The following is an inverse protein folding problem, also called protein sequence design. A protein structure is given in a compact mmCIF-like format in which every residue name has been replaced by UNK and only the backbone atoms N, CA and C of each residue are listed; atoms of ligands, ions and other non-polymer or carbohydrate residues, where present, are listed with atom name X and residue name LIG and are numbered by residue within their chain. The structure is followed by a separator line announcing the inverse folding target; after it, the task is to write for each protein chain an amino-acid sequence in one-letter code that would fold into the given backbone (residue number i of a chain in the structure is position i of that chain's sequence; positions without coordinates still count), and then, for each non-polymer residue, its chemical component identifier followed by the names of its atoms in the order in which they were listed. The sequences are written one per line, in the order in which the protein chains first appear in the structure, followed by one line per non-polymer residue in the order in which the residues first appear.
data_IF_022967397747
#
_entry.id   IF_022967397747
#
_cell.length_a   1.000
_cell.length_b   1.000
_cell.length_c   1.000
_cell.angle_alpha   90.00
_cell.angle_beta   90.00
_cell.angle_gamma   90.00
#
_symmetry.space_group_name_H-M   'P 1'
#
loop_
_entity.id
_entity.type
_entity.pdbx_description
1 polymer ?
#
# COMPACT_ATOMS: atom_id res chain seq x y z
N UNK A 1 -13.03 -21.61 0.15
CA UNK A 1 -12.63 -20.72 1.30
C UNK A 1 -13.49 -19.96 2.35
N UNK A 2 -13.04 -19.84 3.05
CA UNK A 2 -13.71 -19.15 4.17
C UNK A 2 -14.26 -17.30 3.39
N UNK A 3 -13.70 -16.72 2.54
CA UNK A 3 -13.75 -15.69 2.26
C UNK A 3 -14.50 -15.76 0.80
N UNK A 4 -15.10 -17.18 0.62
CA UNK A 4 -15.95 -16.96 -0.64
C UNK A 4 -17.07 -16.24 -1.65
N UNK A 5 -17.99 -15.33 -0.03
CA UNK A 5 -18.60 -14.38 -0.62
C UNK A 5 -18.71 -13.10 -0.65
N UNK A 6 -17.21 -13.09 0.37
CA UNK A 6 -16.46 -11.31 0.03
C UNK A 6 -15.95 -11.08 -1.11
N UNK A 7 -15.32 -12.27 -2.04
CA UNK A 7 -14.64 -12.54 -3.05
C UNK A 7 -15.71 -12.05 -4.13
N UNK A 8 -16.58 -12.86 -3.73
CA UNK A 8 -17.75 -12.28 -5.01
C UNK A 8 -18.30 -11.26 -5.03
N UNK A 9 -18.48 -10.10 -4.11
CA UNK A 9 -19.03 -8.96 -3.66
C UNK A 9 -17.59 -7.82 -4.67
N UNK A 10 -16.67 -8.43 -4.67
CA UNK A 10 -15.28 -7.60 -5.23
C UNK A 10 -15.59 -7.53 -6.55
N UNK A 11 -15.02 -6.21 -7.79
CA UNK A 11 -14.97 -6.56 -8.63
C UNK A 11 -13.89 -7.31 -9.36
N UNK A 12 -13.47 -7.90 -10.27
CA UNK A 12 -12.54 -8.33 -11.08
C UNK A 12 -11.37 -7.69 -10.89
N UNK A 13 -11.04 -6.28 -11.36
CA UNK A 13 -10.43 -5.71 -11.16
C UNK A 13 -10.67 -4.12 -10.66
N UNK A 14 -9.79 -3.06 -10.44
CA UNK A 14 -10.08 -1.52 -10.44
C UNK A 14 -9.70 -1.05 -11.35
N UNK A 15 -10.45 0.07 -12.26
CA UNK A 15 -9.95 0.53 -13.14
C UNK A 15 -9.16 1.56 -13.56
N UNK A 16 -7.90 1.04 -13.13
CA UNK A 16 -6.40 1.98 -13.09
C UNK A 16 -5.54 2.13 -14.09
N UNK A 17 -4.73 2.71 -14.88
CA UNK A 17 -3.95 2.99 -15.64
C UNK A 17 -3.32 1.83 -15.80
N UNK A 18 -2.71 0.76 -14.77
CA UNK A 18 -1.82 -0.28 -15.60
C UNK A 18 -2.37 -1.57 -15.77
N UNK A 19 -3.82 -1.64 -15.22
CA UNK A 19 -4.69 -2.74 -16.30
C UNK A 19 -4.99 -2.08 -17.30
N UNK A 20 -5.12 -1.36 -17.60
CA UNK A 20 -5.52 -1.18 -19.30
C UNK A 20 -4.92 -1.08 -20.52
N UNK A 21 -5.60 -1.22 -21.43
CA UNK A 21 -4.36 -1.10 -22.74
C UNK A 21 -3.29 -0.62 -23.23
N UNK A 22 -2.37 -1.36 -23.40
CA UNK A 22 -1.33 -0.46 -23.71
C UNK A 22 -1.40 0.68 -24.25
N UNK A 23 -1.96 0.50 -25.45
CA UNK A 23 -2.03 1.53 -26.40
C UNK A 23 -3.21 2.80 -25.68
N UNK A 24 -4.10 1.99 -25.56
CA UNK A 24 -5.18 3.42 -24.73
C UNK A 24 -4.14 4.10 -23.17
N UNK A 25 -3.50 3.41 -22.85
CA UNK A 25 -2.91 3.93 -21.57
C UNK A 25 -1.66 4.88 -22.09
N UNK A 26 -0.68 4.68 -23.49
CA UNK A 26 0.17 5.05 -23.91
C UNK A 26 -0.21 6.42 -24.31
N UNK A 27 -1.61 6.35 -25.20
CA UNK A 27 -2.24 7.48 -25.77
C UNK A 27 -2.85 8.46 -24.87
N UNK A 28 -3.49 7.74 -23.63
CA UNK A 28 -4.33 8.86 -22.74
C UNK A 28 -3.53 9.48 -21.92
N UNK A 29 -2.34 8.72 -20.99
CA UNK A 29 -1.19 9.37 -20.14
C UNK A 29 0.11 9.98 -20.98
N UNK A 30 -0.18 9.91 -22.31
CA UNK A 30 0.88 10.80 -23.27
C UNK A 30 1.02 12.06 -22.42
N UNK A 31 2.50 12.82 -22.00
CA UNK A 31 3.07 14.11 -21.61
C UNK A 31 2.75 14.19 -19.75
N UNK A 32 2.40 13.17 -19.21
CA UNK A 32 2.04 13.24 -17.81
C UNK A 32 2.94 12.05 -16.83
N UNK A 33 3.23 12.58 -15.86
CA UNK A 33 4.37 11.56 -15.52
C UNK A 33 3.74 10.38 -15.32
N UNK A 34 2.98 10.27 -15.21
CA UNK A 34 2.25 9.00 -14.68
C UNK A 34 2.66 7.85 -16.27
N UNK A 35 2.66 8.55 -17.39
CA UNK A 35 3.03 7.71 -18.50
C UNK A 35 4.54 6.50 -18.14
N UNK A 36 5.34 7.17 -17.73
CA UNK A 36 6.65 6.82 -16.92
C UNK A 36 6.37 5.82 -16.14
N UNK A 37 6.01 6.25 -14.51
CA UNK A 37 5.44 5.24 -13.56
C UNK A 37 4.47 3.84 -13.87
N UNK A 38 3.61 4.11 -14.83
CA UNK A 38 2.71 2.78 -15.33
C UNK A 38 3.69 2.25 -15.68
N UNK A 39 4.36 2.85 -16.97
CA UNK A 39 5.64 1.51 -17.70
C UNK A 39 6.39 1.39 -16.77
N UNK A 40 7.20 1.47 -16.21
CA UNK A 40 7.90 0.90 -15.14
C UNK A 40 7.33 -0.20 -14.07
N UNK A 41 6.06 0.21 -13.28
CA UNK A 41 5.30 -0.77 -12.53
C UNK A 41 4.89 -1.75 -13.53
N UNK A 42 4.92 -1.77 -14.51
CA UNK A 42 4.35 -2.96 -15.20
C UNK A 42 5.61 -3.68 -16.00
N UNK A 43 6.78 -3.08 -15.92
CA UNK A 43 7.85 -3.63 -16.27
C UNK A 43 8.26 -4.57 -14.36
N UNK A 44 8.21 -3.89 -13.67
CA UNK A 44 8.41 -4.69 -12.35
C UNK A 44 7.38 -5.83 -11.89
N UNK A 45 6.04 -5.77 -12.04
CA UNK A 45 5.46 -6.47 -11.95
C UNK A 45 5.57 -8.02 -13.03
N UNK A 46 6.11 -7.30 -14.33
CA UNK A 46 6.15 -8.93 -15.11
C UNK A 46 7.50 -9.51 -14.89
N UNK A 47 8.45 -8.79 -13.88
CA UNK A 47 9.64 -9.02 -13.39
C UNK A 47 9.53 -9.96 -12.47
N UNK A 48 8.64 -9.58 -11.86
CA UNK A 48 7.97 -10.34 -10.41
C UNK A 48 7.15 -11.76 -10.84
N UNK A 49 6.60 -11.76 -11.74
CA UNK A 49 5.50 -12.85 -12.14
C UNK A 49 6.33 -14.07 -12.54
N UNK A 50 7.81 -13.63 -13.61
CA UNK A 50 8.55 -14.61 -14.01
C UNK A 50 9.51 -14.96 -12.96
N UNK A 51 10.18 -14.09 -11.71
CA UNK A 51 11.14 -14.50 -10.80
C UNK A 51 10.72 -15.50 -9.51
N UNK A 52 8.95 -14.87 -8.99
CA UNK A 52 8.72 -15.33 -7.94
C UNK A 52 7.38 -16.03 -7.98
N UNK A 53 6.27 -15.53 -8.99
CA UNK A 53 5.02 -16.18 -9.14
C UNK A 53 5.03 -17.57 -10.04
N UNK A 54 5.39 -17.83 -11.16
CA UNK A 54 5.69 -18.57 -12.41
C UNK A 54 6.46 -19.95 -11.74
N UNK A 55 7.16 -19.49 -11.06
CA UNK A 55 8.20 -21.51 -9.89
C UNK A 55 7.17 -21.58 -8.93
N UNK A 56 6.47 -21.07 -8.39
CA UNK A 56 5.59 -21.15 -7.38
C UNK A 56 4.74 -22.02 -8.31
N UNK A 57 3.69 -21.63 -9.37
CA UNK A 57 2.76 -22.66 -10.01
C UNK A 57 3.32 -23.46 -10.57
N UNK A 58 4.56 -23.20 -11.14
CA UNK A 58 5.52 -24.70 -11.47
C UNK A 58 5.92 -25.40 -10.47
N UNK A 59 6.08 -25.37 -9.41
CA UNK A 59 6.35 -26.02 -8.42
C UNK A 59 5.07 -26.99 -7.98
N UNK A 60 4.13 -26.62 -7.92
CA UNK A 60 2.88 -26.64 -7.86
C UNK A 60 2.48 -26.60 -6.20
N UNK A 61 3.60 -25.76 -5.52
CA UNK A 61 3.25 -25.33 -3.80
C UNK A 61 1.72 -25.28 -3.52
N UNK A 62 1.33 -24.26 -4.59
CA UNK A 62 0.33 -23.00 -4.68
C UNK A 62 -1.11 -23.81 -4.76
N UNK A 63 -1.07 -25.37 -4.97
CA UNK A 63 -2.24 -26.12 -4.97
C UNK A 63 -3.26 -25.65 -6.48
N UNK A 64 -2.73 -24.85 -7.13
CA UNK A 64 -3.84 -24.11 -8.36
C UNK A 64 -3.44 -25.26 -9.55
N UNK A 65 -4.35 -24.99 -10.27
CA UNK A 65 -3.88 -25.03 -11.64
C UNK A 65 -3.23 -24.21 -12.28
N UNK A 66 -1.62 -24.01 -13.28
CA UNK A 66 -1.39 -23.37 -13.90
C UNK A 66 -2.32 -22.51 -14.67
N UNK A 67 -3.29 -22.80 -15.28
CA UNK A 67 -4.33 -22.46 -16.22
C UNK A 67 -5.33 -21.37 -15.24
N UNK A 68 -5.38 -21.47 -13.86
CA UNK A 68 -6.12 -20.70 -13.06
C UNK A 68 -5.74 -19.57 -12.62
N UNK A 69 -4.93 -19.49 -13.45
CA UNK A 69 -3.31 -18.20 -12.27
C UNK A 69 -3.21 -17.69 -14.29
N UNK A 70 -2.89 -16.25 -14.71
CA UNK A 70 -2.25 -15.96 -15.66
C UNK A 70 -1.79 -14.16 -14.87
N UNK A 71 -0.95 -13.56 -15.83
CA UNK A 71 0.00 -12.38 -15.67
C UNK A 71 -1.36 -11.51 -15.40
N UNK A 72 -2.60 -11.52 -16.26
CA UNK A 72 -3.73 -10.49 -16.46
C UNK A 72 -4.28 -10.88 -14.95
N UNK A 73 -4.58 -11.94 -14.59
CA UNK A 73 -4.97 -12.58 -13.63
C UNK A 73 -4.13 -11.24 -12.14
N UNK A 74 -2.66 -11.42 -12.12
CA UNK A 74 -1.97 -11.03 -11.47
C UNK A 74 -1.86 -9.15 -11.34
N UNK A 75 -1.93 -8.70 -12.57
CA UNK A 75 -2.28 -7.56 -12.17
C UNK A 75 -3.72 -7.09 -12.23
N UNK A 76 -4.89 -7.53 -12.30
CA UNK A 76 -5.70 -7.46 -11.70
C UNK A 76 -5.80 -7.46 -10.27
N UNK A 77 -5.07 -8.78 -9.57
CA UNK A 77 -5.19 -8.67 -7.89
C UNK A 77 -4.64 -7.43 -7.33
N UNK A 78 -3.33 -7.10 -8.33
CA UNK A 78 -2.48 -5.99 -7.67
C UNK A 78 -3.46 -4.83 -7.57
N UNK A 79 -4.20 -4.79 -8.53
CA UNK A 79 -4.98 -3.27 -8.62
C UNK A 79 -5.70 -3.74 -8.14
N UNK A 80 -6.72 -4.45 -6.71
CA UNK A 80 -7.71 -4.75 -5.96
C UNK A 80 -6.60 -4.49 -4.45
N UNK A 81 -5.61 -4.99 -4.63
CA UNK A 81 -4.55 -4.69 -3.20
C UNK A 81 -4.44 -3.56 -3.24
N UNK A 82 -3.85 -2.76 -4.09
CA UNK A 82 -3.63 -1.49 -4.17
C UNK A 82 -4.59 -0.41 -3.97
N UNK A 83 -6.06 -1.04 -3.79
CA UNK A 83 -6.89 -0.10 -3.85
C UNK A 83 -7.96 -0.28 -2.25
N UNK A 84 -7.66 -0.81 -1.87
CA UNK A 84 -8.18 -2.10 -0.74
C UNK A 84 -7.85 -2.08 0.19
N UNK A 85 -6.54 -2.56 0.53
CA UNK A 85 -5.99 -2.89 1.65
C UNK A 85 -5.76 -1.98 2.65
N UNK A 86 -6.30 -2.21 3.80
CA UNK A 86 -5.77 -1.01 4.85
C UNK A 86 -4.78 -1.88 5.54
N UNK A 87 -3.62 -0.99 6.25
CA UNK A 87 -2.56 -0.92 7.03
C UNK A 87 -3.33 -1.54 8.19
N UNK A 88 -3.32 -2.26 8.93
CA UNK A 88 -4.13 -2.98 10.15
C UNK A 88 -2.78 -2.27 11.20
N UNK A 89 -1.69 -3.21 11.46
CA UNK A 89 -1.18 -2.77 12.48
C UNK A 89 0.10 -3.19 12.35
N UNK A 90 1.80 -2.95 12.78
CA UNK A 90 3.02 -3.19 12.64
C UNK A 90 3.07 -4.77 12.37
N UNK A 91 1.86 -5.33 13.22
CA UNK A 91 2.20 -6.73 13.65
C UNK A 91 1.75 -7.72 12.30
N UNK A 92 0.36 -7.03 12.20
CA UNK A 92 -0.13 -7.71 10.58
C UNK A 92 0.16 -6.89 9.64
N UNK A 93 0.43 -6.13 9.45
CA UNK A 93 1.27 -5.46 8.10
C UNK A 93 -0.42 -4.69 7.50
N UNK A 94 -0.48 -4.98 5.92
CA UNK A 94 -1.43 -4.84 4.97
C UNK A 94 -2.42 -5.64 4.91
N UNK A 95 -3.79 -5.72 4.68
CA UNK A 95 -4.75 -6.79 4.20
C UNK A 95 -5.59 -5.96 4.15
N UNK A 96 -6.95 -7.22 3.60
CA UNK A 96 -8.27 -6.54 2.63
C UNK A 96 -9.04 -6.48 3.84
N UNK A 97 -9.82 -5.76 4.49
CA UNK A 97 -10.68 -6.16 5.29
C UNK A 97 -11.86 -5.78 5.27
N UNK A 98 -12.92 -7.31 4.61
CA UNK A 98 -14.18 -7.08 4.70
C UNK A 98 -15.27 -6.27 5.02
N UNK A 99 -16.22 -5.73 4.38
CA UNK A 99 -17.05 -4.42 4.59
C UNK A 99 -16.63 -3.16 4.55
N UNK A 100 -15.16 -2.94 5.24
CA UNK A 100 -14.68 -1.73 5.19
C UNK A 100 -13.97 -0.87 4.15
N UNK A 101 -13.60 -2.21 3.22
CA UNK A 101 -12.83 -1.75 1.62
C UNK A 101 -14.19 -1.47 0.92
N UNK A 102 -15.88 -1.38 1.65
CA UNK A 102 -16.56 -1.03 0.30
C UNK A 102 -16.59 0.34 0.26
N UNK A 103 -16.68 1.13 1.66
CA UNK A 103 -16.62 2.31 1.52
C UNK A 103 -15.86 3.42 0.85
N UNK A 104 -15.96 4.17 -0.33
CA UNK A 104 -15.38 4.50 -1.24
C UNK A 104 -14.52 5.95 -0.68
N UNK A 105 -13.56 6.51 -1.00
CA UNK A 105 -12.53 7.23 -0.15
C UNK A 105 -13.73 8.78 -1.08
N UNK A 106 -13.68 9.79 -0.22
CA UNK A 106 -14.09 11.43 -0.27
C UNK A 106 -13.06 12.10 -0.01
N UNK A 107 -12.78 12.39 -0.91
CA UNK A 107 -11.58 13.87 -0.59
C UNK A 107 -11.33 15.38 -0.09
N UNK A 108 -12.69 15.30 0.80
CA UNK A 108 -13.13 16.29 1.60
C UNK A 108 -13.04 15.31 3.28
N UNK A 109 -13.04 14.21 3.41
CA UNK A 109 -13.06 13.71 4.79
C UNK A 109 -12.65 11.92 4.76
N UNK A 110 -12.15 11.55 5.91
CA UNK A 110 -11.99 10.18 6.11
C UNK A 110 -13.75 9.63 6.38
N UNK A 111 -13.90 8.67 5.49
CA UNK A 111 -14.88 7.37 6.05
C UNK A 111 -14.78 6.48 6.81
N UNK A 112 -14.21 6.05 6.82
CA UNK A 112 -13.89 4.65 7.76
C UNK A 112 -12.42 4.77 8.85
N UNK A 113 -12.17 4.98 9.83
CA UNK A 113 -11.25 4.57 10.95
C UNK A 113 -10.53 3.63 11.80
N UNK A 114 -10.00 3.30 11.51
CA UNK A 114 -9.57 2.20 12.73
C UNK A 114 -8.19 2.38 14.10
N UNK A 115 -9.42 2.25 14.99
CA UNK A 115 -8.65 2.04 16.36
C UNK A 115 -8.24 0.65 16.94
N UNK A 116 -7.42 1.01 17.74
CA UNK A 116 -7.44 -0.34 18.51
C UNK A 116 -8.27 0.15 19.79
N UNK A 117 -9.49 -0.83 20.52
CA UNK A 117 -10.01 -0.22 21.29
C UNK A 117 -8.98 -0.05 22.89
N UNK A 118 -8.66 1.31 22.96
CA UNK A 118 -8.20 1.26 24.50
C UNK A 118 -8.93 1.00 25.41
N UNK A 119 -8.38 0.06 26.23
CA UNK A 119 -9.37 -0.53 27.45
C UNK A 119 -8.68 0.28 28.25
N UNK A 120 -8.99 1.79 28.54
CA UNK A 120 -8.61 2.45 29.92
C UNK A 120 -7.42 2.51 30.32
N UNK A 121 -6.70 2.69 29.73
CA UNK A 121 -5.23 3.57 30.21
C UNK A 121 -5.13 5.01 30.20
N UNK A 122 -5.69 5.29 31.67
CA UNK A 122 -5.60 6.74 31.54
C UNK A 122 -4.38 6.95 32.21
N UNK A 123 -3.30 7.72 30.98
CA UNK A 123 -2.19 8.33 31.02
C UNK A 123 -1.52 9.73 30.26
N UNK A 124 -2.60 11.13 30.26
CA UNK A 124 -2.00 12.25 30.24
C UNK A 124 -1.08 12.43 29.03
N UNK A 125 -1.83 13.50 28.19
CA UNK A 125 -1.29 14.62 27.14
C UNK A 125 0.15 14.96 27.50
N UNK A 126 1.01 14.42 26.21
CA UNK A 126 1.56 15.34 25.82
C UNK A 126 1.61 15.66 23.98
N UNK A 127 1.15 16.93 23.92
CA UNK A 127 1.07 17.88 22.44
C UNK A 127 2.47 18.15 22.45
N UNK A 128 2.79 17.54 21.29
CA UNK A 128 4.12 18.00 20.81
C UNK A 128 3.81 19.25 20.18
N UNK A 129 3.28 20.40 20.90
CA UNK A 129 3.34 21.74 19.85
C UNK A 129 4.38 22.58 18.89
N UNK A 130 4.74 21.85 17.86
CA UNK A 130 5.51 22.79 17.26
C UNK A 130 5.01 23.79 16.38
N UNK A 131 5.54 25.15 17.43
CA UNK A 131 4.69 26.07 17.32
C UNK A 131 6.17 27.10 17.02
N UNK A 132 5.73 27.39 15.23
CA UNK A 132 6.36 28.61 15.04
C UNK A 132 6.75 29.90 15.56
N UNK A 133 7.37 30.65 15.19
CA UNK A 133 8.11 31.88 15.56
C UNK A 133 9.28 32.17 15.02
N UNK A 134 8.85 32.93 13.67
CA UNK A 134 9.29 34.00 12.95
C UNK A 134 10.70 34.65 13.80
N UNK A 135 11.36 35.07 12.27
CA UNK A 135 12.08 36.38 11.60
C UNK A 135 12.78 36.98 12.44
N UNK A 136 14.32 37.24 12.60
CA UNK A 136 15.03 38.54 12.02
C UNK A 136 15.83 38.33 11.13
N UNK A 137 15.51 39.59 10.09
CA UNK A 137 16.69 39.85 8.66
C UNK A 137 17.98 40.32 9.20
N UNK A 138 18.98 39.87 8.67
CA UNK A 138 19.85 41.07 7.67
C UNK A 138 20.58 40.31 6.45
N UNK A 139 20.72 41.50 5.81
CA UNK A 139 21.29 42.11 4.10
C UNK A 139 22.18 41.57 4.20
N UNK A 140 22.81 41.52 2.81
CA UNK A 140 24.21 41.11 2.16
C UNK A 140 24.77 41.28 1.28
N UNK A 141 24.22 41.73 0.56
CA UNK A 141 24.71 42.11 -1.13
C UNK A 141 25.94 41.40 -2.18
N UNK A 142 25.39 40.99 -3.48
CA UNK A 142 26.06 41.06 -4.71
C UNK A 142 27.31 40.03 -5.27
N UNK A 143 26.79 39.96 -6.54
CA UNK A 143 27.57 39.72 -7.72
C UNK A 143 28.30 38.50 -8.15
N UNK A 144 27.47 38.03 -9.38
CA UNK A 144 28.28 37.70 -10.60
C UNK A 144 29.51 37.29 -10.74
N UNK A 145 29.40 36.38 -11.07
CA UNK A 145 30.29 36.00 -12.34
C UNK A 145 30.72 34.20 -13.08
N UNK A 146 30.39 34.39 -14.42
CA UNK A 146 30.58 33.01 -15.66
C UNK A 146 31.87 31.85 -14.92
N UNK A 147 31.99 31.19 -15.93
CA UNK A 147 33.09 29.96 -16.07
C UNK A 147 34.05 29.20 -15.41
N UNK A 148 33.76 27.77 -15.41
CA UNK A 148 34.19 27.08 -16.61
C UNK A 148 34.01 25.68 -16.48
N UNK A 149 34.18 24.84 -17.74
CA UNK A 149 34.36 23.73 -17.59
C UNK A 149 35.69 22.93 -17.35
N UNK A 150 35.54 21.94 -16.29
CA UNK A 150 36.54 21.03 -16.10
C UNK A 150 35.77 19.37 -15.47
N UNK A 151 36.04 18.80 -16.33
CA UNK A 151 35.83 16.66 -15.88
C UNK A 151 36.89 16.26 -15.00
N UNK A 152 36.45 15.33 -14.12
CA UNK A 152 37.75 14.77 -13.63
C UNK A 152 37.24 13.85 -12.86
N UNK A 153 37.93 12.43 -12.61
CA UNK A 153 37.10 11.19 -12.48
C UNK A 153 37.39 10.71 -11.35
N UNK A 154 36.70 9.69 -10.64
CA UNK A 154 36.56 8.59 -9.58
C UNK A 154 36.31 8.68 -8.21
N UNK A 155 35.81 7.62 -8.58
CA UNK A 155 34.51 7.64 -6.93
C UNK A 155 33.76 6.16 -7.12
N UNK A 156 34.32 4.54 -6.99
CA UNK A 156 33.86 3.53 -7.33
C UNK A 156 33.63 3.57 -5.94
N UNK A 157 32.25 3.57 -5.23
CA UNK A 157 32.40 2.40 -3.94
C UNK A 157 30.75 1.77 -4.05
N UNK A 158 31.12 0.58 -3.92
CA UNK A 158 30.53 -0.76 -3.92
C UNK A 158 30.28 -1.01 -2.40
N UNK A 159 28.77 -0.76 -2.24
CA UNK A 159 28.46 -1.13 -1.37
C UNK A 159 27.43 -2.62 -1.13
N UNK A 160 27.93 -2.97 -0.82
CA UNK A 160 27.73 -4.65 -0.56
C UNK A 160 26.93 -5.21 0.32
N UNK A 161 25.45 -5.40 0.13
CA UNK A 161 24.50 -5.48 1.18
C UNK A 161 24.37 -7.27 1.37
N UNK A 162 24.79 -7.89 1.68
CA UNK A 162 24.19 -9.44 2.19
C UNK A 162 23.32 -9.34 3.29
N UNK A 163 22.32 -9.68 2.98
CA UNK A 163 21.33 -10.25 4.27
C UNK A 163 20.64 -11.15 3.78
N UNK A 164 21.01 -12.74 3.93
CA UNK A 164 20.33 -13.70 4.00
C UNK A 164 19.30 -14.36 4.98
N UNK A 165 17.76 -14.33 4.77
CA UNK A 165 17.48 -14.23 5.85
C UNK A 165 15.85 -15.61 5.51
N UNK A 166 16.56 -16.92 4.97
CA UNK A 166 15.28 -17.85 4.85
C UNK A 166 14.29 -17.82 5.67
N UNK A 167 12.86 -17.56 5.26
CA UNK A 167 11.74 -17.89 5.98
C UNK A 167 11.18 -18.93 5.99
N UNK A 168 11.43 -20.17 6.42
CA UNK A 168 10.65 -21.61 6.82
C UNK A 168 9.41 -21.12 7.09
N UNK A 169 8.34 -21.43 6.20
CA UNK A 169 6.86 -21.03 6.92
C UNK A 169 6.44 -22.71 7.18
N UNK A 170 6.19 -22.59 8.53
CA UNK A 170 5.77 -23.91 8.95
C UNK A 170 4.11 -23.74 9.32
N UNK A 171 3.15 -24.21 7.97
CA UNK A 171 1.43 -24.15 8.51
C UNK A 171 1.03 -24.93 9.72
N UNK A 172 0.87 -24.65 10.89
CA UNK A 172 0.09 -24.90 12.12
C UNK A 172 -1.44 -24.58 11.88
N UNK A 173 -2.08 -25.64 11.93
CA UNK A 173 -3.50 -25.74 12.06
C UNK A 173 -4.11 -25.49 13.53
N UNK A 174 -4.24 -24.74 14.03
CA UNK A 174 -4.76 -24.87 15.89
C UNK A 174 -5.94 -24.20 16.01
N UNK A 175 -7.17 -24.91 15.87
CA UNK A 175 -7.78 -24.11 16.99
C UNK A 175 -7.97 -23.73 18.30
N UNK A 176 -8.32 -22.39 18.70
CA UNK A 176 -8.05 -21.90 20.37
C UNK A 176 -9.07 -22.62 20.73
N UNK A 177 -8.74 -23.66 21.58
CA UNK A 177 -9.53 -23.47 22.95
C UNK A 177 -9.56 -22.69 24.02
N UNK A 178 -10.58 -22.30 24.48
CA UNK A 178 -11.01 -21.25 25.02
C UNK A 178 -9.51 -20.97 26.28
N UNK A 179 -9.12 -20.40 26.50
CA UNK A 179 -8.64 -19.04 27.40
C UNK A 179 -7.90 -18.08 26.95
N UNK A 180 -8.40 -16.86 28.11
CA UNK A 180 -8.90 -15.66 27.34
C UNK A 180 -7.32 -14.31 26.71
N UNK A 181 -7.97 -14.35 25.36
CA UNK A 181 -7.43 -13.59 24.37
C UNK A 181 -7.84 -12.05 25.27
N UNK A 182 -7.50 -11.27 25.52
CA UNK A 182 -7.21 -10.43 24.94
C UNK A 182 -6.96 -9.81 23.49
N UNK A 183 -7.93 -10.00 23.06
CA UNK A 183 -8.11 -9.51 21.58
C UNK A 183 -7.86 -8.46 21.63
N UNK A 184 -6.89 -7.23 21.17
CA UNK A 184 -6.66 -6.27 20.97
C UNK A 184 -7.82 -5.86 19.84
N UNK A 185 -9.63 -5.65 20.10
CA UNK A 185 -10.16 -5.53 19.38
C UNK A 185 -10.16 -4.08 18.95
N UNK A 186 -9.98 -4.19 17.38
CA UNK A 186 -9.84 -3.20 16.26
C UNK A 186 -11.23 -2.46 16.56
N UNK A 187 -11.72 -1.67 16.67
CA UNK A 187 -12.51 -0.73 16.46
C UNK A 187 -12.60 0.21 14.66
N UNK A 188 -13.79 -0.19 14.13
CA UNK A 188 -14.01 0.40 13.26
C UNK A 188 -15.09 1.71 13.03
N UNK A 189 -14.54 2.95 12.85
CA UNK A 189 -15.63 4.13 13.18
C UNK A 189 -15.80 4.55 11.75
N UNK A 190 -17.43 4.61 11.53
CA UNK A 190 -17.43 4.73 9.96
C UNK A 190 -18.19 6.62 11.05
N UNK A 191 -17.96 7.82 9.83
CA UNK A 191 -17.86 8.78 9.91
C UNK A 191 -18.83 9.69 8.81
N UNK A 192 -19.73 10.27 9.22
CA UNK A 192 -21.14 10.93 8.43
C UNK A 192 -21.10 12.16 8.68
N UNK A 193 -21.31 13.10 7.74
CA UNK A 193 -21.92 14.92 8.02
C UNK A 193 -23.22 13.63 8.56
N UNK A 194 -23.99 14.53 9.62
CA UNK A 194 -25.04 14.87 10.23
C UNK A 194 -26.06 16.24 10.05
N UNK A 195 -27.18 16.91 9.75
CA UNK A 195 -27.30 17.78 10.09
C UNK A 195 -28.29 18.27 11.33
N UNK A 196 -28.43 19.24 11.62
CA UNK A 196 -28.89 19.54 13.20
C UNK A 196 -30.56 18.85 13.21
N UNK A 197 -30.64 17.87 13.64
CA UNK A 197 -32.20 17.22 13.42
C UNK A 197 -32.19 16.09 12.90
N UNK A 198 -30.64 15.59 12.40
CA UNK A 198 -31.53 14.47 11.67
C UNK A 198 -30.94 12.73 12.77
N UNK A 199 -31.61 11.79 12.72
CA UNK A 199 -31.11 10.73 13.96
C UNK A 199 -29.83 10.19 13.01
N UNK A 200 -29.40 9.83 14.29
CA UNK A 200 -28.33 9.00 14.05
C UNK A 200 -28.24 7.99 14.77
#
# INVERSE_FOLDING_TARGET
SPWHDYLRLIPDCEPVPLVWPEDEAARLLAGTELDKTVKQDREFLCEDWKECIEPLISSGELGVKPDDLSLEKYFAAKSLLSSRSFRIDKYHGSGMVPLADLFNHKTDGEHVHFTKSDASDSDEEEDGDDQSNTDLDEEGDDDQNNVELVEEEDGDDQSNASADEQSTVENSTANPSGEGSNDEDLEMIIVREANPGDEV
#
